data_IF_032235137835
#
_entry.id   IF_032235137835
#
_cell.length_a   1.000
_cell.length_b   1.000
_cell.length_c   1.000
_cell.angle_alpha   90.00
_cell.angle_beta   90.00
_cell.angle_gamma   90.00
#
_symmetry.space_group_name_H-M   'P 1'
#
loop_
_entity.id
_entity.type
_entity.pdbx_description
1 polymer ?
#
# COMPACT_ATOMS: atom_id res chain seq x y z
N UNK A 1 -5.04 17.15 8.77
CA UNK A 1 -5.43 18.60 8.61
C UNK A 1 -6.19 19.07 9.52
N UNK A 2 -5.98 20.07 10.42
CA UNK A 2 -6.83 20.79 11.20
C UNK A 2 -7.12 22.05 10.56
N UNK A 3 -8.20 22.67 10.79
CA UNK A 3 -9.01 23.84 10.13
C UNK A 3 -7.82 24.88 9.91
N UNK A 4 -7.72 25.63 9.09
CA UNK A 4 -6.19 26.07 8.89
C UNK A 4 -6.15 27.27 10.09
N UNK A 5 -7.07 28.04 10.60
CA UNK A 5 -7.48 29.05 11.80
C UNK A 5 -6.74 28.48 12.82
N UNK A 6 -6.76 26.77 13.13
CA UNK A 6 -5.95 25.69 14.26
C UNK A 6 -4.66 25.08 13.92
N UNK A 7 -4.50 25.42 13.06
CA UNK A 7 -3.02 24.70 12.61
C UNK A 7 -2.17 25.88 13.30
N UNK A 8 -1.01 25.38 14.27
CA UNK A 8 -0.07 25.66 14.62
C UNK A 8 0.89 26.15 13.79
N UNK A 9 1.76 27.31 14.01
CA UNK A 9 2.67 27.93 12.77
C UNK A 9 3.65 26.60 12.55
N UNK A 10 4.19 25.85 13.18
CA UNK A 10 5.29 25.04 12.91
C UNK A 10 4.11 23.72 12.43
N UNK A 11 3.06 23.71 11.99
CA UNK A 11 3.04 22.44 11.25
C UNK A 11 2.51 22.64 9.99
N UNK A 12 3.05 21.91 9.08
CA UNK A 12 3.08 21.92 7.47
C UNK A 12 1.32 20.87 7.25
N UNK A 13 0.21 21.17 6.66
CA UNK A 13 -0.38 20.86 6.05
C UNK A 13 -0.05 18.98 5.38
N UNK A 14 -1.01 17.47 5.60
CA UNK A 14 -0.26 16.67 5.06
C UNK A 14 0.06 16.65 3.97
N UNK A 15 -0.89 17.61 3.03
CA UNK A 15 -0.15 17.51 1.20
C UNK A 15 0.54 18.16 0.82
N UNK A 16 1.27 19.21 1.32
CA UNK A 16 2.81 20.12 1.42
C UNK A 16 3.68 18.94 1.42
N UNK A 17 3.52 18.49 2.36
CA UNK A 17 3.94 17.40 3.18
C UNK A 17 4.67 16.57 2.38
N UNK A 18 3.76 16.02 1.79
CA UNK A 18 4.36 14.85 0.70
C UNK A 18 4.65 15.34 -0.42
N UNK A 19 3.84 16.88 -0.90
CA UNK A 19 4.60 17.58 -2.14
C UNK A 19 6.03 17.58 -2.20
N UNK A 20 7.00 17.75 -0.87
CA UNK A 20 7.86 18.32 -0.30
C UNK A 20 8.66 17.27 -0.80
N UNK A 21 8.54 16.11 -0.13
CA UNK A 21 8.84 14.55 -0.16
C UNK A 21 9.42 13.91 -1.26
N UNK A 22 8.20 14.07 -2.36
CA UNK A 22 8.29 13.72 -3.89
C UNK A 22 9.19 15.00 -4.72
N UNK A 23 8.86 16.12 -4.54
CA UNK A 23 9.64 17.18 -5.15
C UNK A 23 11.07 16.72 -4.67
N UNK A 24 11.76 16.39 -3.51
CA UNK A 24 12.93 16.09 -3.00
C UNK A 24 13.58 14.88 -3.64
N UNK A 25 12.71 13.66 -4.06
CA UNK A 25 13.44 12.31 -4.03
C UNK A 25 14.10 12.51 -5.80
N UNK A 26 15.70 12.02 -5.74
CA UNK A 26 16.01 12.09 -6.57
C UNK A 26 16.01 10.57 -7.69
N UNK A 27 16.38 9.39 -6.75
CA UNK A 27 16.48 8.03 -7.26
C UNK A 27 14.58 7.24 -7.63
N UNK A 28 13.82 7.28 -5.96
CA UNK A 28 12.75 6.57 -6.77
C UNK A 28 11.81 7.50 -5.38
N UNK A 29 10.41 6.61 -5.84
CA UNK A 29 9.78 6.77 -4.88
C UNK A 29 8.47 5.51 -4.85
N UNK A 30 8.52 5.02 -3.81
CA UNK A 30 7.69 3.94 -3.59
C UNK A 30 6.48 4.25 -2.27
N UNK A 31 5.63 4.17 -3.35
CA UNK A 31 3.90 4.61 -2.10
C UNK A 31 3.23 3.18 -2.22
N UNK A 32 2.75 2.91 -1.28
CA UNK A 32 2.09 2.07 -0.19
C UNK A 32 0.26 2.62 -0.14
N UNK A 33 -0.43 2.51 -0.73
CA UNK A 33 -1.40 3.11 0.09
C UNK A 33 -2.80 1.70 -0.26
N UNK A 34 -4.05 2.55 0.61
CA UNK A 34 -5.06 1.51 0.13
C UNK A 34 -5.92 1.51 -0.89
N UNK A 35 -6.09 2.96 -0.92
CA UNK A 35 -7.13 3.54 -2.28
C UNK A 35 -5.57 4.27 -3.02
N UNK A 36 -6.19 4.63 -4.48
CA UNK A 36 -5.54 5.57 -5.05
C UNK A 36 -6.88 6.04 -6.22
N UNK A 37 -7.10 7.32 -6.04
CA UNK A 37 -8.28 8.14 -6.93
C UNK A 37 -8.16 9.24 -6.84
N UNK A 38 -7.66 9.97 -8.09
CA UNK A 38 -7.15 11.39 -8.32
C UNK A 38 -8.65 11.59 -8.27
N UNK A 39 -9.47 11.98 -7.73
CA UNK A 39 -11.06 12.10 -7.26
C UNK A 39 -11.23 12.68 -6.42
N UNK A 40 -11.87 14.31 -6.27
CA UNK A 40 -12.82 14.46 -4.99
C UNK A 40 -14.15 14.71 -5.19
N UNK A 41 -15.11 14.28 -4.32
CA UNK A 41 -16.59 13.83 -4.41
C UNK A 41 -17.08 14.41 -3.42
N UNK A 42 -18.51 14.60 -4.10
CA UNK A 42 -19.36 15.66 -3.02
C UNK A 42 -20.34 14.46 -3.24
N UNK A 43 -22.02 14.97 -2.44
CA UNK A 43 -23.19 14.50 -2.50
C UNK A 43 -23.79 13.69 -3.84
N UNK A 44 -23.35 15.36 -4.06
CA UNK A 44 -23.66 16.06 -5.76
C UNK A 44 -22.65 16.05 -6.96
N UNK A 45 -21.36 15.93 -6.73
CA UNK A 45 -20.55 16.23 -7.45
C UNK A 45 -19.20 15.42 -7.35
N UNK A 46 -18.94 14.56 -8.83
CA UNK A 46 -17.48 14.40 -8.77
C UNK A 46 -16.87 14.96 -9.15
N UNK A 47 -14.98 15.56 -8.80
CA UNK A 47 -14.23 16.69 -9.45
C UNK A 47 -12.82 16.24 -9.69
N UNK A 48 -12.47 15.97 -10.95
CA UNK A 48 -10.76 15.68 -11.35
C UNK A 48 -10.10 16.88 -9.93
N UNK A 49 -9.33 15.68 -9.50
CA UNK A 49 -8.60 16.24 -8.62
C UNK A 49 -6.64 15.86 -8.67
N UNK A 50 -6.10 17.04 -9.31
CA UNK A 50 -4.99 16.60 -10.03
C UNK A 50 -3.97 16.41 -9.17
N UNK A 51 -3.65 17.09 -7.96
CA UNK A 51 -2.82 17.23 -7.03
C UNK A 51 -1.60 16.61 -6.70
N UNK A 52 -1.83 15.04 -6.33
CA UNK A 52 -0.79 13.87 -5.89
C UNK A 52 -0.56 13.09 -7.03
N UNK A 53 -1.49 13.06 -8.21
CA UNK A 53 -1.64 12.61 -9.50
C UNK A 53 -0.42 13.30 -10.46
N UNK A 54 -0.84 14.46 -10.10
CA UNK A 54 0.49 15.46 -11.00
C UNK A 54 1.72 15.52 -10.61
N UNK A 55 2.02 15.27 -9.33
CA UNK A 55 3.24 15.37 -8.69
C UNK A 55 3.95 13.92 -9.13
N UNK A 56 3.44 12.96 -8.79
CA UNK A 56 3.66 11.63 -9.58
C UNK A 56 4.31 11.91 -10.98
N UNK A 57 2.83 12.26 -11.82
CA UNK A 57 3.81 12.22 -13.38
C UNK A 57 5.09 13.05 -13.94
N UNK A 58 4.76 14.73 -12.74
CA UNK A 58 5.98 15.04 -12.64
C UNK A 58 7.29 14.45 -12.69
N UNK A 59 7.66 13.82 -11.59
CA UNK A 59 8.58 13.07 -11.16
C UNK A 59 9.28 11.72 -12.13
N UNK A 60 8.11 11.34 -12.70
CA UNK A 60 8.14 10.49 -13.54
C UNK A 60 9.27 10.82 -15.19
N UNK A 61 8.27 11.85 -15.45
CA UNK A 61 8.61 12.67 -16.69
C UNK A 61 9.41 13.60 -16.99
N UNK A 62 9.69 14.44 -15.95
CA UNK A 62 10.86 15.94 -15.69
C UNK A 62 12.05 15.57 -14.83
N UNK A 63 11.97 14.27 -14.41
CA UNK A 63 12.73 14.13 -13.26
C UNK A 63 13.43 12.27 -13.36
N UNK A 64 12.71 11.89 -13.99
CA UNK A 64 13.29 10.28 -13.98
C UNK A 64 13.03 9.51 -13.00
N UNK A 65 12.30 9.83 -12.03
CA UNK A 65 12.63 9.30 -10.45
C UNK A 65 11.91 7.95 -10.64
N UNK A 66 12.18 6.89 -10.21
CA UNK A 66 11.66 5.41 -10.44
C UNK A 66 10.28 5.36 -9.15
N UNK A 67 9.35 4.97 -9.69
CA UNK A 67 7.92 5.27 -9.01
C UNK A 67 7.49 3.58 -8.93
N UNK A 68 7.26 3.55 -7.96
CA UNK A 68 6.63 2.18 -7.71
C UNK A 68 5.30 2.60 -6.90
N UNK A 69 4.50 2.02 -7.42
CA UNK A 69 2.79 1.84 -6.76
C UNK A 69 2.07 0.47 -6.32
N UNK A 70 1.73 0.68 -4.90
CA UNK A 70 1.65 -0.72 -4.30
C UNK A 70 0.09 -0.17 -3.61
N UNK A 71 -0.99 -0.79 -4.16
CA UNK A 71 -2.41 -0.49 -4.01
C UNK A 71 -3.32 -1.47 -3.59
N UNK A 72 -3.92 -0.97 -2.61
CA UNK A 72 -4.76 -2.92 -2.05
C UNK A 72 -6.08 -2.85 -3.14
N UNK A 73 -6.45 -4.55 -3.32
CA UNK A 73 -7.26 -4.60 -4.18
C UNK A 73 -8.43 -5.37 -3.01
N UNK A 74 -9.34 -4.61 -3.22
CA UNK A 74 -10.32 -5.46 -2.08
C UNK A 74 -12.03 -4.61 -3.45
N UNK A 75 -13.10 -5.52 -2.20
CA UNK A 75 -14.35 -5.52 -2.96
C UNK A 75 -15.20 -4.25 -3.14
N UNK A 76 -14.84 -2.63 -2.54
CA UNK A 76 -14.81 -1.81 -2.29
C UNK A 76 -13.63 -0.83 -3.57
N UNK A 77 -12.56 -1.25 -4.07
CA UNK A 77 -11.82 -0.50 -5.29
C UNK A 77 -12.75 -0.16 -5.89
N UNK A 78 -12.69 1.22 -6.09
CA UNK A 78 -13.53 2.48 -6.99
C UNK A 78 -12.81 1.66 -8.76
N UNK A 79 -13.73 1.45 -9.65
CA UNK A 79 -13.33 0.92 -11.15
C UNK A 79 -12.58 1.83 -11.85
N UNK A 80 -12.63 3.15 -11.28
CA UNK A 80 -11.73 4.40 -11.85
C UNK A 80 -10.38 4.43 -11.55
N UNK A 81 -9.79 3.70 -10.24
CA UNK A 81 -8.86 3.45 -10.01
C UNK A 81 -8.09 2.61 -11.11
N UNK A 82 -8.43 1.75 -11.73
CA UNK A 82 -7.91 1.40 -13.06
C UNK A 82 -7.97 2.16 -13.84
N UNK A 83 -8.33 3.00 -14.59
CA UNK A 83 -8.21 4.00 -15.38
C UNK A 83 -7.19 5.02 -15.13
N UNK A 84 -6.99 5.65 -14.24
CA UNK A 84 -6.47 6.45 -13.67
C UNK A 84 -4.88 5.94 -13.71
N UNK A 85 -4.50 4.76 -13.10
CA UNK A 85 -3.22 3.36 -12.72
C UNK A 85 -2.91 3.40 -14.76
N UNK A 86 -4.29 3.22 -15.74
CA UNK A 86 -3.73 2.88 -17.01
C UNK A 86 -3.18 4.30 -17.62
N UNK A 87 -4.01 5.35 -17.44
CA UNK A 87 -3.33 6.94 -17.64
C UNK A 87 -1.89 6.92 -16.87
N UNK A 88 -1.88 6.70 -16.17
CA UNK A 88 -0.32 6.61 -15.42
C UNK A 88 0.76 6.07 -16.08
N UNK A 89 0.72 5.02 -16.33
CA UNK A 89 1.14 3.65 -17.37
C UNK A 89 1.10 4.43 -18.78
N UNK A 90 0.94 5.29 -19.27
CA UNK A 90 0.31 5.32 -21.05
C UNK A 90 1.02 6.69 -20.71
N UNK A 91 2.01 7.45 -20.12
CA UNK A 91 2.66 8.50 -19.40
C UNK A 91 3.76 7.86 -19.84
N UNK A 92 4.18 6.55 -19.65
CA UNK A 92 6.03 6.26 -19.87
C UNK A 92 6.28 5.67 -21.09
N UNK A 93 4.95 5.24 -21.89
CA UNK A 93 5.39 4.50 -23.38
C UNK A 93 6.16 5.17 -23.96
N UNK A 94 6.25 6.16 -24.43
CA UNK A 94 7.04 7.02 -25.62
C UNK A 94 8.41 7.55 -24.75
N UNK A 95 8.66 7.59 -23.50
CA UNK A 95 9.76 8.36 -22.68
C UNK A 95 10.56 7.56 -22.79
N UNK A 96 12.11 7.23 -23.32
CA UNK A 96 13.29 7.20 -22.52
C UNK A 96 13.40 6.98 -21.00
N UNK A 97 13.37 5.92 -20.25
CA UNK A 97 14.16 6.05 -18.79
C UNK A 97 12.72 6.62 -17.61
N UNK A 98 11.38 6.58 -18.34
CA UNK A 98 10.51 6.45 -17.62
C UNK A 98 10.21 5.24 -16.45
N UNK A 99 10.27 5.53 -15.45
CA UNK A 99 9.96 3.80 -14.70
C UNK A 99 8.86 4.19 -13.84
N UNK A 100 7.75 3.58 -14.30
CA UNK A 100 5.97 3.29 -13.46
C UNK A 100 6.31 2.19 -13.46
N UNK A 101 6.42 1.29 -11.91
CA UNK A 101 5.93 0.31 -11.91
C UNK A 101 4.37 0.31 -10.79
N UNK A 102 3.33 -0.74 -11.32
CA UNK A 102 2.03 -0.83 -10.37
C UNK A 102 1.41 -1.56 -9.64
N UNK A 103 1.77 -2.18 -8.74
CA UNK A 103 0.91 -3.83 -8.49
C UNK A 103 -0.10 -3.24 -7.15
N UNK A 104 -1.06 -4.30 -7.06
CA UNK A 104 -2.41 -4.43 -6.19
C UNK A 104 -1.85 -5.66 -5.32
N UNK A 105 -2.24 -5.14 -4.22
CA UNK A 105 -1.96 -6.23 -3.28
C UNK A 105 -3.35 -7.08 -2.55
N UNK A 106 -3.77 -8.17 -2.50
CA UNK A 106 -4.80 -8.87 -2.88
C UNK A 106 -4.37 -10.00 -2.03
N UNK A 107 -5.31 -9.71 -0.34
CA UNK A 107 -5.11 -10.63 0.74
C UNK A 107 -6.44 -11.26 0.73
N UNK A 108 -7.37 -10.99 0.07
CA UNK A 108 -8.34 -12.02 -0.23
C UNK A 108 -8.48 -13.03 -1.40
N UNK A 109 -7.39 -13.18 -2.08
CA UNK A 109 -7.38 -14.24 -3.21
C UNK A 109 -7.09 -15.40 -2.84
N UNK A 110 -5.79 -15.27 -1.48
CA UNK A 110 -6.35 -16.64 -1.11
C UNK A 110 -7.52 -17.27 -0.15
N UNK A 111 -8.57 -16.59 0.21
CA UNK A 111 -9.97 -16.87 0.73
C UNK A 111 -11.02 -17.03 -0.69
N UNK A 112 -10.50 -16.44 -1.62
CA UNK A 112 -11.17 -16.78 -3.07
C UNK A 112 -12.25 -17.68 -2.95
N UNK A 113 -11.72 -19.06 -2.83
CA UNK A 113 -11.72 -20.49 -2.74
C UNK A 113 -12.49 -21.13 -1.62
N UNK A 114 -12.39 -19.94 -0.29
CA UNK A 114 -12.98 -20.48 0.65
C UNK A 114 -14.63 -20.67 0.88
N UNK A 115 -15.18 -21.32 1.78
CA UNK A 115 -16.55 -21.96 1.55
C UNK A 115 -17.33 -20.61 2.26
N UNK A 116 -18.81 -20.76 1.43
CA UNK A 116 -19.52 -19.61 1.57
C UNK A 116 -19.76 -19.37 3.12
N UNK A 117 -19.99 -20.34 4.10
CA UNK A 117 -20.22 -20.34 5.49
C UNK A 117 -18.87 -19.24 6.21
N UNK A 118 -17.55 -19.50 5.64
CA UNK A 118 -16.31 -18.94 6.45
C UNK A 118 -16.47 -17.06 5.84
N UNK A 119 -17.17 -16.73 4.50
CA UNK A 119 -17.86 -15.05 3.93
C UNK A 119 -18.19 -14.23 4.86
N UNK A 120 -19.44 -15.07 5.52
CA UNK A 120 -20.48 -14.58 6.04
C UNK A 120 -19.99 -13.54 7.93
N UNK A 121 -18.89 -13.58 7.83
CA UNK A 121 -18.76 -13.64 9.66
C UNK A 121 -17.56 -12.70 9.58
N UNK A 122 -16.46 -12.47 8.47
CA UNK A 122 -15.41 -11.87 8.65
C UNK A 122 -15.15 -11.02 8.13
N UNK A 123 -14.62 -9.72 8.57
CA UNK A 123 -13.88 -8.29 8.26
C UNK A 123 -13.23 -8.75 6.82
N UNK A 124 -13.29 -7.94 5.65
CA UNK A 124 -12.27 -8.26 4.91
C UNK A 124 -10.96 -8.25 5.02
N UNK A 125 -9.58 -8.70 5.03
CA UNK A 125 -8.29 -9.26 5.35
C UNK A 125 -7.67 -7.45 4.07
N UNK A 126 -7.41 -6.87 4.96
CA UNK A 126 -7.63 -5.76 3.90
C UNK A 126 -5.34 -5.09 4.04
N UNK A 127 -4.88 -5.08 3.25
CA UNK A 127 -3.83 -3.80 3.85
C UNK A 127 -4.14 -2.63 3.89
N UNK A 128 -4.04 -1.92 5.03
CA UNK A 128 -4.06 -0.54 5.36
C UNK A 128 -3.08 0.63 5.17
N UNK A 129 -2.24 0.34 4.71
CA UNK A 129 -1.13 1.01 4.79
C UNK A 129 -1.34 2.50 3.97
N UNK A 130 -0.16 3.32 4.35
CA UNK A 130 -0.57 5.11 3.97
C UNK A 130 0.65 5.39 4.02
N UNK A 131 1.90 5.34 3.34
CA UNK A 131 3.37 5.76 3.52
C UNK A 131 3.65 5.83 1.80
N UNK A 132 4.63 6.82 2.20
CA UNK A 132 5.88 6.41 1.27
C UNK A 132 6.55 6.72 1.54
N UNK A 133 8.53 6.09 0.65
CA UNK A 133 8.93 6.30 1.22
C UNK A 133 10.59 6.46 -0.50
N UNK A 134 11.47 7.32 0.18
CA UNK A 134 12.75 7.87 -0.80
C UNK A 134 13.67 7.87 -0.56
N UNK A 135 14.72 8.19 -1.60
CA UNK A 135 15.96 8.15 -1.06
C UNK A 135 16.34 8.66 -0.10
N UNK A 136 15.37 9.98 0.34
CA UNK A 136 16.05 10.54 1.18
C UNK A 136 15.07 11.03 2.73
N UNK A 137 13.69 10.51 2.21
CA UNK A 137 13.26 11.04 3.88
C UNK A 137 11.75 9.86 3.39
N UNK A 138 11.01 9.59 4.21
CA UNK A 138 9.82 8.90 4.66
C UNK A 138 8.47 9.64 5.01
N UNK A 139 7.27 9.29 4.73
CA UNK A 139 6.27 9.90 4.83
C UNK A 139 5.24 8.99 5.11
N UNK A 140 4.72 8.54 6.54
CA UNK A 140 3.51 7.87 6.93
C UNK A 140 2.36 8.39 7.89
N UNK A 141 1.00 8.35 7.16
CA UNK A 141 -0.35 9.61 7.88
C UNK A 141 -1.44 8.53 7.64
N UNK A 142 -2.31 8.39 7.40
CA UNK A 142 -3.65 8.20 7.78
C UNK A 142 -4.74 8.12 6.28
N UNK A 143 -4.39 9.21 5.55
CA UNK A 143 -4.95 9.75 4.07
C UNK A 143 -4.56 8.64 3.49
N UNK A 144 -5.48 7.75 2.27
CA UNK A 144 -5.38 7.21 1.38
C UNK A 144 -5.17 8.54 0.24
N UNK A 145 -4.80 7.95 -0.89
CA UNK A 145 -4.15 8.94 -2.35
C UNK A 145 -5.66 9.06 -2.71
N UNK A 146 -6.69 9.79 -2.02
CA UNK A 146 -7.96 10.18 -2.89
C UNK A 146 -8.64 11.48 -1.95
N UNK A 147 -9.04 12.28 -2.93
CA UNK A 147 -8.73 13.81 -3.02
C UNK A 147 -9.96 14.20 -1.99
N UNK A 148 -10.49 13.52 -1.35
CA UNK A 148 -11.59 13.81 -0.18
C UNK A 148 -10.59 13.56 1.06
N UNK A 149 -9.70 13.26 1.42
CA UNK A 149 -8.97 12.85 2.27
C UNK A 149 -8.03 13.92 2.47
N UNK A 150 -7.70 14.40 1.67
CA UNK A 150 -6.84 15.59 1.65
C UNK A 150 -7.71 17.18 1.63
N UNK A 151 -8.79 16.97 1.00
CA UNK A 151 -9.62 18.39 0.94
C UNK A 151 -11.09 18.18 1.73
N UNK A 152 -11.48 17.39 2.46
CA UNK A 152 -12.92 16.72 3.40
C UNK A 152 -12.42 16.54 4.51
N UNK A 153 -11.46 15.94 5.12
CA UNK A 153 -11.02 15.12 6.11
C UNK A 153 -9.87 15.99 6.65
N UNK A 154 -9.72 15.34 8.39
CA UNK A 154 -8.42 15.97 9.36
C UNK A 154 -7.58 14.35 9.66
N UNK A 155 -6.33 14.69 9.94
CA UNK A 155 -5.78 13.65 9.33
C UNK A 155 -4.07 14.11 9.87
N UNK A 156 -3.34 13.42 10.12
CA UNK A 156 -2.52 13.43 10.55
C UNK A 156 -0.73 13.03 9.85
N UNK A 157 -0.25 13.35 9.34
CA UNK A 157 1.09 12.95 9.25
C UNK A 157 2.66 12.86 9.33
N UNK A 158 3.49 12.18 9.27
CA UNK A 158 5.06 12.24 10.35
C UNK A 158 6.16 12.03 8.70
N UNK A 159 6.66 13.08 8.88
CA UNK A 159 8.32 12.85 7.92
C UNK A 159 9.03 13.05 8.67
N UNK A 160 10.21 12.37 7.92
CA UNK A 160 10.90 11.69 8.66
C UNK A 160 12.00 11.69 7.46
N UNK A 161 13.06 12.83 7.84
CA UNK A 161 14.36 13.13 6.96
C UNK A 161 15.60 12.63 7.80
N UNK A 162 16.24 11.79 6.98
CA UNK A 162 17.25 11.28 7.68
C UNK A 162 18.75 11.57 6.79
N UNK A 163 19.90 12.48 7.29
CA UNK A 163 20.96 13.27 6.86
C UNK A 163 21.98 12.10 6.43
N UNK A 164 21.71 11.10 7.12
CA UNK A 164 22.80 9.85 6.66
C UNK A 164 22.01 8.59 6.80
N UNK A 165 21.73 8.43 5.60
CA UNK A 165 20.79 7.44 4.59
C UNK A 165 21.77 6.09 4.57
N UNK A 166 22.79 5.93 4.58
CA UNK A 166 24.04 4.89 4.78
C UNK A 166 24.02 4.03 5.88
N UNK A 167 23.23 4.61 7.59
CA UNK A 167 23.09 3.37 8.00
C UNK A 167 22.23 2.52 8.17
N UNK A 168 22.49 1.01 8.12
CA UNK A 168 21.44 -0.19 7.70
C UNK A 168 20.74 0.34 8.84
N UNK A 169 20.33 0.77 10.15
CA UNK A 169 19.69 1.47 10.85
C UNK A 169 18.59 2.28 10.54
N UNK A 170 18.74 3.39 9.47
CA UNK A 170 18.19 4.13 8.82
C UNK A 170 16.32 4.24 9.08
N UNK A 171 15.47 4.75 9.40
CA UNK A 171 14.13 4.32 9.34
C UNK A 171 13.70 4.04 7.98
N UNK A 172 14.64 5.29 7.09
CA UNK A 172 14.34 4.87 5.41
C UNK A 172 14.26 3.83 5.24
N UNK A 173 15.43 3.32 4.86
CA UNK A 173 15.76 1.88 4.78
C UNK A 173 14.79 0.53 5.12
N UNK A 174 14.42 0.88 6.77
CA UNK A 174 13.89 -0.47 6.98
C UNK A 174 12.29 -0.14 6.71
N UNK A 175 11.65 1.09 6.25
CA UNK A 175 10.72 1.57 6.01
C UNK A 175 10.66 1.16 4.21
N UNK A 176 11.41 1.40 3.66
CA UNK A 176 11.87 0.44 2.11
C UNK A 176 11.86 -1.15 2.00
N UNK A 177 12.61 -1.95 3.42
CA UNK A 177 12.45 -3.00 3.35
C UNK A 177 11.30 -3.69 3.57
N UNK A 178 9.93 -2.79 4.23
CA UNK A 178 8.61 -3.34 4.62
C UNK A 178 8.02 -3.00 2.89
N UNK A 179 8.36 -2.18 2.60
CA UNK A 179 7.63 -1.76 0.79
C UNK A 179 8.07 -3.00 -0.22
N UNK A 180 9.58 -3.37 -0.03
CA UNK A 180 9.70 -4.15 -0.63
C UNK A 180 9.79 -5.60 -0.19
N UNK A 181 9.26 -6.24 0.67
CA UNK A 181 8.66 -7.34 1.56
C UNK A 181 7.42 -7.17 0.56
N UNK A 182 6.51 -6.54 0.92
CA UNK A 182 4.88 -6.36 0.38
C UNK A 182 5.17 -6.11 -1.40
N UNK A 183 6.31 -6.12 -1.60
CA UNK A 183 6.12 -5.51 -3.29
C UNK A 183 6.74 -6.86 -3.91
N UNK A 184 7.60 -7.56 -3.41
CA UNK A 184 8.02 -8.87 -3.84
C UNK A 184 6.70 -10.10 -3.09
N UNK A 185 6.05 -10.34 -2.20
CA UNK A 185 4.93 -11.27 -1.84
C UNK A 185 4.32 -11.82 -2.83
N UNK A 186 3.51 -12.61 -2.72
CA UNK A 186 2.87 -13.14 -3.42
C UNK A 186 1.10 -13.03 -3.76
N UNK A 187 1.31 -11.42 -2.54
CA UNK A 187 -0.17 -11.39 -2.55
C UNK A 187 0.00 -9.61 -3.23
N UNK A 188 1.47 -9.21 -3.90
CA UNK A 188 1.43 -8.21 -4.54
C UNK A 188 1.24 -8.54 -6.26
N UNK A 189 0.35 -8.33 -6.85
CA UNK A 189 0.02 -8.73 -8.47
C UNK A 189 0.34 -7.63 -9.26
N UNK A 190 0.59 -7.82 -10.83
CA UNK A 190 0.02 -6.40 -11.62
C UNK A 190 -1.35 -7.46 -12.22
N UNK A 191 -2.38 -6.54 -11.95
CA UNK A 191 -3.90 -7.07 -12.50
C UNK A 191 -3.64 -6.40 -13.95
N UNK A 192 -4.09 -7.55 -14.29
CA UNK A 192 -4.53 -7.55 -15.58
C UNK A 192 -6.02 -7.40 -15.45
N UNK A 193 -6.96 -6.32 -15.95
CA UNK A 193 -8.39 -6.37 -15.86
C UNK A 193 -8.90 -8.11 -16.44
N UNK A 194 -9.66 -8.73 -15.20
CA UNK A 194 -10.39 -9.71 -15.85
C UNK A 194 -9.84 -11.04 -15.65
N UNK A 195 -9.05 -11.27 -14.71
CA UNK A 195 -8.96 -12.83 -14.62
C UNK A 195 -9.09 -12.85 -13.05
N UNK A 196 -10.68 -13.37 -13.17
CA UNK A 196 -11.01 -14.29 -12.11
C UNK A 196 -9.89 -15.76 -11.17
N UNK A 197 -9.25 -15.67 -9.99
CA UNK A 197 -8.89 -16.69 -9.87
C UNK A 197 -8.44 -17.78 -9.79
N UNK A 198 -8.50 -19.22 -10.70
CA UNK A 198 -8.60 -20.54 -11.34
C UNK A 198 -8.34 -21.14 -9.81
N UNK A 199 -9.25 -21.48 -8.94
CA UNK A 199 -9.38 -22.45 -7.65
C UNK A 199 -8.78 -24.07 -7.87
N UNK A 200 -8.57 -24.20 -8.94
CA UNK A 200 -8.07 -25.97 -9.38
C UNK A 200 -6.49 -25.97 -8.52
N UNK A 201 -5.72 -24.46 -9.11
CA UNK A 201 -4.48 -24.97 -8.31
C UNK A 201 -4.28 -24.38 -7.02
N UNK A 202 -4.68 -23.77 -6.29
CA UNK A 202 -4.61 -23.40 -4.89
C UNK A 202 -4.81 -24.77 -3.60
N UNK A 203 -5.20 -25.60 -4.09
CA UNK A 203 -5.03 -26.79 -3.53
C UNK A 203 -3.65 -27.43 -2.90
N UNK A 204 -2.72 -27.13 -3.57
CA UNK A 204 -1.66 -27.43 -3.75
C UNK A 204 -0.60 -27.44 -2.29
N UNK A 205 -0.93 -26.20 -2.00
CA UNK A 205 -0.56 -25.44 -0.81
C UNK A 205 -0.60 -25.66 0.73
N UNK A 206 -1.23 -26.90 0.62
CA UNK A 206 -2.15 -26.89 2.48
C UNK A 206 -0.26 -28.05 2.44
N UNK A 207 0.25 -28.09 3.43
CA UNK A 207 1.70 -28.57 4.02
C UNK A 207 1.06 -29.30 5.19
N UNK A 208 1.64 -30.57 5.61
CA UNK A 208 0.68 -31.50 6.11
C UNK A 208 0.02 -31.46 7.31
N UNK A 209 -0.82 -31.83 7.77
CA UNK A 209 -1.10 -31.55 9.23
C UNK A 209 -0.76 -32.39 10.04
N UNK A 210 0.24 -31.63 11.36
CA UNK A 210 1.27 -31.84 12.36
C UNK A 210 0.25 -33.30 13.43
N UNK A 211 0.67 -34.27 13.18
CA UNK A 211 0.47 -35.34 14.33
C UNK A 211 0.45 -35.28 15.46
N UNK A 212 -0.62 -35.24 16.69
CA UNK A 212 0.12 -34.66 18.35
C UNK A 212 1.20 -36.04 18.42
N UNK A 213 1.70 -35.30 19.28
CA UNK A 213 2.82 -36.38 19.68
C UNK A 213 2.20 -37.21 21.02
N UNK A 214 1.74 -38.31 21.12
CA UNK A 214 1.58 -39.25 22.18
C UNK A 214 2.71 -38.89 23.17
N UNK A 215 2.49 -38.31 24.39
CA UNK A 215 3.14 -37.99 25.62
C UNK A 215 3.15 -39.86 26.25
N UNK A 216 4.27 -40.66 26.17
CA UNK A 216 4.40 -41.81 27.10
C UNK A 216 4.33 -41.45 28.67
N UNK A 217 3.44 -41.45 29.53
CA UNK A 217 3.44 -41.56 30.98
C UNK A 217 4.25 -42.71 31.42
N UNK A 218 4.95 -42.80 31.84
CA UNK A 218 5.79 -43.86 32.50
C UNK A 218 5.39 -43.33 33.72
N UNK A 219 4.29 -44.01 34.51
CA UNK A 219 3.81 -44.28 36.10
C UNK A 219 4.37 -45.76 36.54
N UNK A 220 5.81 -45.26 37.22
CA UNK A 220 5.68 -46.58 38.36
C UNK A 220 4.91 -46.07 39.89
N UNK A 221 4.44 -47.08 40.22
CA UNK A 221 4.05 -46.66 41.88
C UNK A 221 4.67 -47.77 42.59
N UNK A 222 5.26 -46.78 43.49
CA UNK A 222 5.61 -48.39 44.47
C UNK A 222 4.73 -48.19 45.81
N UNK A 223 4.79 -50.12 45.73
CA UNK A 223 3.95 -50.60 47.51
C UNK A 223 4.33 -50.28 48.19
N UNK A 224 3.59 -49.49 49.31
CA UNK A 224 3.52 -49.79 50.48
C UNK A 224 2.43 -50.51 51.51
N UNK A 225 2.32 -51.76 52.21
CA UNK A 225 1.45 -52.50 53.11
C UNK A 225 0.62 -52.92 52.42
#
# INVERSE_FOLDING_TARGET
>A
NSPKLFCPKNRSFDIDAIYSVIDDAKQYVYIAVTDYLPISSTSTKRTYWPDLDGKIREALVLRSVKVRLLISFWKETDPLTFNFISSLKAICTEIANCSLKVKFFDLERENACATKEQKNQTFPKLNRNKYMVTDGAAYIGNFDWVGNDFTQNAGTGLVINQADVRDNRSIIKQLKDVFERDWYSPYAKSLQPTKQPNCSNLSKLKTPSNQPATHNATGREPLSA
#
